data_IF_580598879821
#
_entry.id   IF_580598879821
#
_cell.length_a   1.000
_cell.length_b   1.000
_cell.length_c   1.000
_cell.angle_alpha   90.00
_cell.angle_beta   90.00
_cell.angle_gamma   90.00
#
_symmetry.space_group_name_H-M   'P 1'
#
loop_
_entity.id
_entity.type
_entity.pdbx_description
1 polymer ?
#
# COMPACT_ATOMS: atom_id res chain seq x y z
N UNK A 1 -15.06 5.96 -1.16
CA UNK A 1 -14.16 6.51 -0.79
C UNK A 1 -13.84 6.49 0.67
N UNK A 2 -12.30 6.50 1.10
CA UNK A 2 -11.64 5.68 2.66
C UNK A 2 -12.10 7.18 2.99
N UNK A 3 -12.47 7.27 3.93
CA UNK A 3 -12.24 8.30 5.83
C UNK A 3 -10.80 8.64 5.84
N UNK A 4 -10.66 9.36 6.40
CA UNK A 4 -9.17 9.91 6.82
C UNK A 4 -8.46 8.70 8.10
N UNK A 5 -9.23 8.22 8.72
CA UNK A 5 -9.19 7.11 9.79
C UNK A 5 -8.76 5.89 8.83
N UNK A 6 -9.42 5.19 7.86
CA UNK A 6 -9.69 3.95 7.26
C UNK A 6 -8.00 4.13 6.19
N UNK A 7 -7.77 5.60 6.21
CA UNK A 7 -6.20 5.64 4.87
C UNK A 7 -5.31 5.63 5.79
N UNK A 8 -5.74 6.51 6.82
CA UNK A 8 -3.89 6.27 7.85
C UNK A 8 -4.18 5.14 8.37
N UNK A 9 -5.12 4.20 8.52
CA UNK A 9 -4.92 2.85 8.88
C UNK A 9 -4.53 2.10 7.82
N UNK A 10 -4.43 2.27 6.79
CA UNK A 10 -3.86 1.60 5.58
C UNK A 10 -2.54 1.63 5.21
N UNK A 11 -2.10 3.53 5.27
CA UNK A 11 -0.94 3.90 5.29
C UNK A 11 -0.13 2.93 6.59
N UNK A 12 -0.67 2.82 7.88
CA UNK A 12 0.22 2.70 8.69
C UNK A 12 0.09 0.55 8.82
N UNK A 13 -0.82 0.23 8.26
CA UNK A 13 -0.74 -1.17 7.83
C UNK A 13 0.31 -1.77 7.00
N UNK A 14 0.06 -0.72 5.68
CA UNK A 14 1.15 -1.28 4.82
C UNK A 14 2.67 -0.69 5.05
N UNK A 15 2.96 -0.08 5.63
CA UNK A 15 4.61 0.03 5.94
C UNK A 15 4.43 -1.63 6.68
N UNK A 16 6.04 -2.19 6.41
CA UNK A 16 6.57 -3.25 6.64
C UNK A 16 7.87 -3.20 7.91
N UNK A 17 8.24 -2.08 7.31
CA UNK A 17 9.84 -1.81 7.86
C UNK A 17 9.59 -0.58 9.33
N UNK A 18 10.95 -0.17 9.99
CA UNK A 18 10.96 0.84 10.89
C UNK A 18 10.64 1.61 10.42
N UNK A 19 9.48 2.76 10.70
CA UNK A 19 9.43 3.71 10.99
C UNK A 19 9.10 4.34 12.21
N UNK A 20 9.82 5.57 12.51
CA UNK A 20 9.49 6.02 13.55
C UNK A 20 7.85 7.18 13.53
N UNK A 21 7.98 7.63 12.21
CA UNK A 21 6.16 7.90 11.61
C UNK A 21 5.89 8.00 11.11
N UNK A 22 4.69 7.90 10.57
CA UNK A 22 3.92 7.80 9.13
C UNK A 22 2.99 9.03 9.25
N UNK A 23 2.74 9.98 8.30
CA UNK A 23 1.90 10.55 8.10
C UNK A 23 0.68 10.61 6.83
N UNK A 24 -0.77 10.96 6.92
CA UNK A 24 -1.58 10.35 5.73
C UNK A 24 -2.22 11.38 5.95
N UNK A 25 -2.61 12.46 4.84
CA UNK A 25 -3.27 13.47 4.23
C UNK A 25 -4.30 13.27 3.20
N UNK A 26 -5.70 13.61 3.78
CA UNK A 26 -6.70 13.68 1.93
C UNK A 26 -6.86 15.10 1.76
N UNK A 27 -6.35 15.96 0.82
CA UNK A 27 -6.81 17.28 0.44
C UNK A 27 -8.02 17.42 -0.61
N UNK A 28 -8.57 18.11 0.03
CA UNK A 28 -9.83 18.76 -1.38
C UNK A 28 -9.47 20.40 -1.27
N UNK A 29 -9.44 20.15 -3.16
CA UNK A 29 -9.19 21.71 -3.11
C UNK A 29 -10.19 21.61 -4.84
N UNK A 30 -10.39 23.07 -5.04
CA UNK A 30 -11.09 22.97 -6.76
C UNK A 30 -9.68 23.69 -7.14
N UNK A 31 -9.42 23.19 -8.70
CA UNK A 31 -8.48 23.20 -9.28
C UNK A 31 -8.85 24.99 -9.72
N UNK A 32 -7.91 25.19 -10.82
CA UNK A 32 -8.10 26.49 -11.30
C UNK A 32 -9.03 26.68 -12.26
N UNK A 33 -9.49 25.40 -13.16
CA UNK A 33 -10.32 24.81 -14.04
C UNK A 33 -11.75 25.20 -13.78
N UNK A 34 -12.00 25.27 -12.15
CA UNK A 34 -13.06 25.31 -11.67
C UNK A 34 -13.65 23.20 -11.06
N UNK A 35 -12.93 22.44 -11.09
CA UNK A 35 -13.15 21.15 -10.69
C UNK A 35 -12.83 20.54 -9.87
N UNK A 36 -13.62 19.65 -8.96
CA UNK A 36 -13.01 19.40 -7.48
C UNK A 36 -12.05 18.19 -7.51
N UNK A 37 -10.77 18.37 -6.78
CA UNK A 37 -10.03 17.64 -6.85
C UNK A 37 -9.55 16.83 -5.78
N UNK A 38 -9.41 15.02 -5.45
CA UNK A 38 -9.35 14.81 -4.00
C UNK A 38 -7.69 14.55 -4.22
N UNK A 39 -6.72 14.70 -3.29
CA UNK A 39 -5.61 14.09 -3.28
C UNK A 39 -5.28 13.26 -1.86
N UNK A 40 -4.62 12.75 -2.02
CA UNK A 40 -4.12 11.36 -1.11
C UNK A 40 -2.24 11.44 -0.72
N UNK A 41 -2.40 12.19 0.49
CA UNK A 41 -0.42 12.26 0.77
C UNK A 41 -0.26 11.50 1.28
N UNK A 42 1.13 10.73 1.44
CA UNK A 42 1.42 9.73 2.70
C UNK A 42 3.06 10.14 2.39
N UNK A 43 3.33 10.82 3.69
CA UNK A 43 4.93 10.26 4.26
C UNK A 43 5.43 9.57 5.08
N UNK A 44 6.19 8.50 5.14
CA UNK A 44 7.21 7.82 5.57
C UNK A 44 8.47 8.14 6.35
N UNK A 45 8.74 8.42 7.66
CA UNK A 45 9.74 8.89 8.31
C UNK A 45 10.38 7.94 8.77
N UNK A 46 11.36 6.85 8.11
CA UNK A 46 12.15 6.26 8.69
C UNK A 46 13.38 6.79 9.68
N UNK A 47 13.61 5.82 10.79
CA UNK A 47 14.42 6.61 12.12
C UNK A 47 16.07 7.55 11.24
N UNK A 48 17.01 7.00 10.29
CA UNK A 48 17.36 7.43 9.33
C UNK A 48 17.03 7.40 7.81
N UNK A 49 17.73 8.45 6.73
CA UNK A 49 17.12 8.47 5.70
C UNK A 49 15.96 9.32 5.15
N UNK A 50 15.56 10.51 5.63
CA UNK A 50 14.48 11.35 5.12
C UNK A 50 13.46 11.14 5.24
N UNK A 51 12.34 11.97 4.58
CA UNK A 51 10.64 12.29 4.27
C UNK A 51 10.23 10.97 2.96
N UNK A 52 10.07 9.93 3.15
CA UNK A 52 9.75 9.34 1.78
C UNK A 52 8.27 9.55 1.68
N UNK A 53 7.96 10.97 0.41
CA UNK A 53 6.80 11.83 0.42
C UNK A 53 5.59 10.99 -1.16
N UNK A 54 4.90 10.65 -1.29
CA UNK A 54 4.16 10.60 -2.37
C UNK A 54 2.29 11.41 -2.34
N UNK A 55 2.01 11.94 -3.34
CA UNK A 55 0.91 11.92 -3.48
C UNK A 55 0.09 11.66 -4.72
N UNK A 56 -1.30 11.46 -4.74
CA UNK A 56 -1.74 10.71 -6.03
C UNK A 56 -3.20 11.03 -5.48
N UNK A 57 -4.37 10.91 -6.81
CA UNK A 57 -5.55 11.16 -6.94
C UNK A 57 -6.07 9.47 -6.16
N UNK A 58 -5.38 8.41 -6.41
CA UNK A 58 -5.85 7.11 -5.85
C UNK A 58 -5.52 6.93 -4.81
N UNK A 59 -6.01 6.65 -3.39
CA UNK A 59 -5.31 6.36 -2.27
C UNK A 59 -4.33 4.98 -2.14
N UNK A 60 -4.80 3.87 -2.82
CA UNK A 60 -3.96 2.51 -2.73
C UNK A 60 -2.72 3.10 -3.95
N UNK A 61 -2.39 4.00 -4.57
CA UNK A 61 -1.36 4.65 -5.24
C UNK A 61 -0.82 5.37 -4.71
N UNK A 62 -1.10 5.96 -3.80
CA UNK A 62 -0.20 6.89 -2.59
C UNK A 62 0.75 5.98 -1.87
N UNK A 63 -0.25 5.16 -1.61
CA UNK A 63 0.79 4.15 -0.29
C UNK A 63 1.67 3.49 -1.56
N UNK A 64 1.21 2.59 -2.65
CA UNK A 64 1.96 1.70 -3.30
C UNK A 64 3.30 2.44 -4.10
N UNK A 65 3.02 3.85 -4.10
CA UNK A 65 4.42 4.93 -4.63
C UNK A 65 5.22 5.56 -3.60
N UNK A 66 4.86 5.87 -2.56
CA UNK A 66 5.57 5.94 -0.81
C UNK A 66 6.20 4.88 -0.44
N UNK A 67 6.22 3.14 -0.97
CA UNK A 67 6.76 2.61 0.05
C UNK A 67 7.84 2.23 -1.56
N UNK A 68 7.01 1.97 -2.73
CA UNK A 68 7.97 1.70 -3.73
C UNK A 68 9.67 3.02 -3.40
N UNK A 69 8.97 4.30 -3.61
CA UNK A 69 10.47 5.07 -3.15
C UNK A 69 11.31 4.70 -2.16
N UNK A 70 10.43 4.25 -0.69
CA UNK A 70 11.47 3.81 0.32
C UNK A 70 12.12 3.12 -0.02
N UNK A 71 12.11 2.01 -0.84
CA UNK A 71 12.50 0.61 -0.86
C UNK A 71 13.79 1.09 -1.95
N UNK A 72 13.78 1.94 -3.17
CA UNK A 72 14.54 2.53 -3.62
C UNK A 72 15.65 3.25 -3.10
N UNK A 73 15.18 4.03 -1.97
CA UNK A 73 15.84 4.65 -1.00
C UNK A 73 16.71 3.50 -0.32
N UNK A 74 16.61 2.16 -0.24
CA UNK A 74 17.20 1.05 0.53
C UNK A 74 17.02 1.32 2.34
N UNK A 75 15.54 1.42 2.22
CA UNK A 75 15.12 1.59 3.27
C UNK A 75 14.57 0.01 3.58
N UNK A 76 14.33 -0.88 4.64
CA UNK A 76 14.28 -2.21 4.97
C UNK A 76 12.41 -2.69 5.11
N UNK A 77 12.45 -2.40 3.80
CA UNK A 77 10.24 -2.50 3.35
C UNK A 77 10.02 -3.43 2.65
N UNK A 78 9.15 -4.05 2.34
CA UNK A 78 8.56 -5.28 1.91
C UNK A 78 7.15 -4.59 0.66
N UNK A 79 7.54 -4.11 -0.58
CA UNK A 79 7.07 -4.24 -1.54
C UNK A 79 5.73 -4.92 -1.29
N UNK A 80 5.93 -6.31 -1.59
CA UNK A 80 4.81 -7.60 -1.70
C UNK A 80 4.08 -7.34 -0.34
N UNK A 81 4.53 -7.18 1.10
CA UNK A 81 3.47 -6.51 1.98
C UNK A 81 2.36 -5.62 1.81
N UNK A 82 3.38 -4.80 1.07
CA UNK A 82 2.06 -3.13 0.81
C UNK A 82 1.47 -3.83 0.04
N UNK A 83 1.84 -4.18 -1.58
CA UNK A 83 0.65 -4.59 -2.20
C UNK A 83 -0.12 -5.69 -1.88
N UNK A 84 -0.05 -6.61 -0.67
CA UNK A 84 -1.08 -7.61 -0.11
C UNK A 84 -2.17 -6.83 0.70
N UNK A 85 -1.88 -6.08 1.61
CA UNK A 85 -2.05 -5.40 2.26
C UNK A 85 -3.43 -4.66 1.82
N UNK A 86 -2.83 -3.52 0.33
CA UNK A 86 -3.70 -3.29 -0.41
C UNK A 86 -4.93 -3.79 -0.85
N UNK A 87 -4.17 -5.30 -1.44
CA UNK A 87 -5.14 -6.35 -1.95
C UNK A 87 -6.28 -6.63 -1.01
N UNK A 88 -6.44 -6.89 -0.14
CA UNK A 88 -6.85 -7.14 1.57
C UNK A 88 -7.93 -5.61 1.83
N UNK A 89 -7.15 -4.62 1.92
CA UNK A 89 -8.51 -3.45 2.12
C UNK A 89 -8.90 -2.97 0.88
N UNK A 90 -8.70 -3.22 -0.71
CA UNK A 90 -9.65 -3.05 -1.78
C UNK A 90 -10.61 -4.43 -1.41
N UNK A 91 -10.40 -5.87 -1.35
CA UNK A 91 -11.81 -6.97 -1.05
C UNK A 91 -12.45 -6.86 -0.37
N UNK A 92 -11.67 -5.78 1.00
CA UNK A 92 -13.04 -6.12 1.85
C UNK A 92 -13.96 -4.73 1.94
N UNK A 93 -13.01 -3.68 0.81
CA UNK A 93 -14.32 -2.41 0.34
C UNK A 93 -15.01 -3.35 -0.72
N UNK A 94 -14.72 -4.22 -1.39
CA UNK A 94 -15.67 -4.74 -2.61
C UNK A 94 -16.42 -6.00 -1.91
N UNK A 95 -16.47 -6.06 -0.56
CA UNK A 95 -17.13 -6.83 0.03
C UNK A 95 -16.62 -8.34 -0.13
N UNK A 96 -15.25 -8.59 -0.69
CA UNK A 96 -14.83 -9.84 -1.33
C UNK A 96 -13.96 -10.68 -0.07
N UNK A 97 -13.89 -11.71 0.42
CA UNK A 97 -13.07 -12.27 1.35
C UNK A 97 -11.57 -12.72 0.40
N UNK A 98 -10.63 -12.35 0.40
CA UNK A 98 -9.51 -12.98 0.04
C UNK A 98 -8.81 -13.86 1.26
N UNK A 99 -9.89 -14.97 1.12
CA UNK A 99 -9.30 -16.49 1.62
C UNK A 99 -8.16 -16.74 0.92
N UNK A 100 -7.22 -16.98 2.32
CA UNK A 100 -5.75 -17.62 1.89
C UNK A 100 -5.81 -18.93 1.04
N UNK A 101 -5.37 -19.10 0.04
CA UNK A 101 -5.08 -20.47 -0.46
C UNK A 101 -4.88 -21.70 0.31
N UNK A 102 -5.39 -22.84 0.83
CA UNK A 102 -5.41 -23.78 1.75
C UNK A 102 -4.12 -24.21 1.69
N UNK A 103 -3.67 -25.04 2.77
CA UNK A 103 -2.08 -25.74 2.37
C UNK A 103 -2.50 -26.68 1.38
N UNK A 104 -3.65 -27.30 0.77
CA UNK A 104 -3.39 -28.15 -0.18
C UNK A 104 -3.28 -27.60 -1.41
N UNK A 105 -3.83 -26.67 -1.75
CA UNK A 105 -3.62 -25.44 -2.67
C UNK A 105 -1.80 -25.09 -3.56
N UNK A 106 -1.35 -24.69 -2.24
CA UNK A 106 -0.41 -23.97 -1.82
C UNK A 106 0.72 -25.33 -2.04
N UNK A 107 0.21 -26.43 -1.64
CA UNK A 107 0.95 -27.74 -1.86
C UNK A 107 0.87 -28.26 -3.34
N UNK A 108 -0.26 -28.34 -4.08
CA UNK A 108 -0.35 -28.32 -5.63
C UNK A 108 -0.03 -27.51 -6.24
N UNK A 109 0.06 -25.93 -5.91
CA UNK A 109 1.26 -24.92 -6.79
C UNK A 109 2.65 -25.51 -6.93
N UNK A 110 3.25 -25.80 -6.05
CA UNK A 110 4.86 -25.99 -5.82
C UNK A 110 4.76 -27.54 -6.23
N UNK A 111 4.10 -28.17 -6.45
CA UNK A 111 4.44 -29.51 -7.36
C UNK A 111 4.42 -29.38 -9.07
N UNK A 112 2.94 -28.14 -9.04
CA UNK A 112 2.83 -27.84 -10.46
C UNK A 112 4.35 -27.22 -10.98
N UNK A 113 4.64 -26.27 -10.02
CA UNK A 113 5.79 -25.13 -10.53
C UNK A 113 6.85 -26.08 -10.43
N UNK A 114 7.42 -27.06 -10.24
CA UNK A 114 8.64 -27.99 -10.26
C UNK A 114 8.40 -28.89 -11.60
N UNK A 115 7.18 -29.42 -12.35
CA UNK A 115 7.15 -30.14 -13.06
C UNK A 115 7.37 -29.24 -14.50
N UNK A 116 6.84 -27.78 -14.00
CA UNK A 116 7.28 -26.77 -15.84
C UNK A 116 8.80 -26.84 -15.90
N UNK A 117 9.33 -26.65 -14.61
CA UNK A 117 10.80 -26.08 -14.73
C UNK A 117 11.67 -27.20 -14.85
N UNK A 118 10.81 -28.40 -14.72
CA UNK A 118 12.10 -29.68 -14.88
C UNK A 118 12.21 -29.88 -16.24
#
# INVERSE_FOLDING_TARGET
>A
MLTPLQFSQLVSAAWSGPAVAHHATISHYVAPGGYHYTQYQVSYHPSQGGCHFSQQECPFQAVAAAVAAAAAAGVPVSRHHAQRTIARTVAALCGVQLTRPGFACRARRHRVARLLYA
#
